data_IF_034562861574
#
_entry.id   IF_034562861574
#
_cell.length_a   1.000
_cell.length_b   1.000
_cell.length_c   1.000
_cell.angle_alpha   90.00
_cell.angle_beta   90.00
_cell.angle_gamma   90.00
#
_symmetry.space_group_name_H-M   'P 1'
#
loop_
_entity.id
_entity.type
_entity.pdbx_description
1 polymer ?
#
# COMPACT_ATOMS: atom_id res chain seq x y z
N UNK A 1 -16.41 2.07 7.09
CA UNK A 1 -17.02 2.60 6.65
C UNK A 1 -16.38 2.71 4.78
N UNK A 2 -16.98 2.50 3.93
CA UNK A 2 -16.51 2.51 2.15
C UNK A 2 -16.10 3.79 1.95
N UNK A 3 -14.63 4.49 1.56
CA UNK A 3 -13.89 5.63 1.82
C UNK A 3 -14.04 5.32 -0.08
N UNK A 4 -14.54 6.20 -0.82
CA UNK A 4 -14.37 6.57 -2.31
C UNK A 4 -12.84 7.25 -1.96
N UNK A 5 -11.73 6.41 -3.24
CA UNK A 5 -10.82 7.07 -3.20
C UNK A 5 -10.99 7.79 -4.59
N UNK A 6 -9.54 8.80 -4.40
CA UNK A 6 -9.40 9.51 -5.74
C UNK A 6 -8.96 8.89 -6.70
N UNK A 7 -9.32 9.52 -8.21
CA UNK A 7 -8.64 9.25 -9.22
C UNK A 7 -7.18 8.61 -9.30
N UNK A 8 -6.73 9.49 -8.60
CA UNK A 8 -5.03 9.62 -8.13
C UNK A 8 -4.54 8.93 -7.15
N UNK A 9 -5.63 8.26 -6.97
CA UNK A 9 -5.10 7.70 -5.16
C UNK A 9 -3.96 6.84 -5.61
N UNK A 10 -3.78 5.92 -6.66
CA UNK A 10 -2.94 4.53 -7.43
C UNK A 10 -1.59 5.20 -7.27
N UNK A 11 -1.43 6.28 -8.24
CA UNK A 11 -0.09 6.86 -8.20
C UNK A 11 0.53 7.08 -6.87
N UNK A 12 -0.78 8.31 -5.96
CA UNK A 12 0.22 8.87 -5.02
C UNK A 12 0.25 7.49 -3.89
N UNK A 13 -0.33 6.14 -4.08
CA UNK A 13 0.18 5.19 -3.23
C UNK A 13 1.39 4.83 -3.52
N UNK A 14 1.50 4.36 -4.84
CA UNK A 14 2.99 3.94 -5.69
C UNK A 14 3.80 4.95 -4.51
N UNK A 15 4.23 6.32 -5.07
CA UNK A 15 4.68 7.52 -4.78
C UNK A 15 5.33 7.54 -2.95
N UNK A 16 4.07 6.71 -2.57
CA UNK A 16 4.50 7.25 -0.83
C UNK A 16 5.20 6.14 -0.27
N UNK A 17 4.78 4.53 -1.29
CA UNK A 17 5.51 3.38 -0.87
C UNK A 17 6.61 3.45 -1.06
N UNK A 18 7.20 4.10 -2.30
CA UNK A 18 8.90 4.53 -2.28
C UNK A 18 9.62 5.33 -1.46
N UNK A 19 8.94 6.58 -1.20
CA UNK A 19 9.52 7.56 -0.17
C UNK A 19 9.27 6.76 1.17
N UNK A 20 8.45 5.63 1.82
CA UNK A 20 8.13 5.39 2.93
C UNK A 20 9.60 4.05 2.89
N UNK A 21 10.15 3.62 2.05
CA UNK A 21 11.02 2.49 2.12
C UNK A 21 12.19 3.10 1.69
N UNK A 22 12.42 4.25 1.46
CA UNK A 22 13.83 5.33 0.92
C UNK A 22 13.77 5.87 2.60
N UNK A 23 13.15 6.07 2.88
CA UNK A 23 13.03 7.18 4.92
C UNK A 23 13.96 6.13 5.52
N UNK A 24 12.74 4.62 5.27
CA UNK A 24 13.70 3.42 6.00
C UNK A 24 15.04 2.98 6.18
N UNK A 25 15.39 2.93 4.99
CA UNK A 25 16.65 2.52 4.60
C UNK A 25 17.64 3.53 4.84
N UNK A 26 17.63 5.01 4.27
CA UNK A 26 18.17 5.83 5.38
C UNK A 26 18.57 6.26 6.58
N UNK A 27 17.50 5.81 7.24
CA UNK A 27 16.88 5.52 8.67
C UNK A 27 17.95 4.57 9.25
N UNK A 28 18.60 3.73 9.06
CA UNK A 28 19.07 2.50 9.04
C UNK A 28 20.74 2.70 8.69
N UNK A 29 20.94 3.69 7.54
CA UNK A 29 22.50 4.25 7.31
C UNK A 29 22.51 3.61 6.38
N UNK A 30 21.52 2.98 4.98
CA UNK A 30 21.87 2.49 4.07
C UNK A 30 21.98 4.13 3.03
N UNK A 31 23.52 3.92 2.53
CA UNK A 31 23.09 4.67 1.36
C UNK A 31 22.29 4.49 -0.36
N UNK A 32 21.19 5.31 -0.27
CA UNK A 32 20.23 5.07 -1.34
C UNK A 32 19.81 5.87 -1.81
N UNK A 33 19.11 5.59 -3.12
CA UNK A 33 18.91 6.69 -4.63
C UNK A 33 17.44 6.22 -4.66
N UNK A 34 16.72 7.11 -5.00
CA UNK A 34 15.32 6.73 -6.15
C UNK A 34 15.74 6.79 -7.61
N UNK A 35 15.05 5.66 -7.78
CA UNK A 35 15.72 5.67 -9.84
C UNK A 35 14.54 5.50 -10.48
N UNK A 36 14.72 6.29 -11.35
CA UNK A 36 13.25 6.23 -12.61
C UNK A 36 13.68 5.45 -13.90
N UNK A 37 13.59 4.02 -13.15
CA UNK A 37 13.92 2.61 -14.26
C UNK A 37 13.11 1.91 -14.40
N UNK A 38 13.02 0.97 -15.03
CA UNK A 38 11.81 0.11 -15.47
C UNK A 38 12.14 -1.42 -14.60
N UNK A 39 11.67 -1.63 -13.44
CA UNK A 39 11.57 -2.39 -12.77
C UNK A 39 12.35 -2.51 -11.40
N UNK A 40 13.44 -1.87 -11.57
CA UNK A 40 13.51 -1.11 -9.93
C UNK A 40 13.02 0.41 -9.78
N UNK A 41 12.51 0.97 -8.60
CA UNK A 41 12.50 2.01 -7.65
C UNK A 41 13.92 2.67 -6.75
N UNK A 42 14.15 1.40 -6.38
CA UNK A 42 15.23 2.61 -5.45
C UNK A 42 16.91 1.30 -5.62
N UNK A 43 17.68 2.01 -5.85
CA UNK A 43 19.47 1.73 -5.54
C UNK A 43 19.52 1.40 -3.84
N UNK A 44 19.95 0.70 -3.54
CA UNK A 44 20.41 0.89 -1.96
C UNK A 44 21.66 0.20 -1.37
N UNK A 45 22.75 0.65 -0.75
CA UNK A 45 23.70 -0.02 -0.44
C UNK A 45 24.00 -0.39 1.55
N UNK A 46 24.16 -1.40 1.27
CA UNK A 46 24.05 -2.17 2.96
C UNK A 46 24.84 -1.73 3.75
N UNK A 47 25.04 -0.98 4.94
CA UNK A 47 26.38 0.10 5.56
C UNK A 47 27.32 -0.97 5.91
N UNK A 48 26.41 -2.76 6.76
CA UNK A 48 26.88 -3.64 6.86
C UNK A 48 27.76 -4.83 6.13
N UNK A 49 27.23 -5.32 5.07
CA UNK A 49 27.91 -6.54 4.00
C UNK A 49 27.98 -5.64 2.47
N UNK A 50 27.96 -4.13 2.83
CA UNK A 50 28.45 -3.23 1.45
C UNK A 50 27.87 -4.19 0.24
N UNK A 51 26.74 -5.04 0.83
CA UNK A 51 25.76 -5.17 -1.08
C UNK A 51 25.02 -4.44 -1.84
N UNK A 52 24.75 -4.34 -2.88
CA UNK A 52 24.33 -3.32 -3.50
C UNK A 52 22.38 -3.72 -4.24
N UNK A 53 21.58 -3.33 -3.65
CA UNK A 53 20.14 -4.05 -3.97
C UNK A 53 19.39 -3.27 -4.73
N UNK A 54 18.82 -3.48 -5.73
CA UNK A 54 17.91 -3.47 -6.85
C UNK A 54 16.56 -3.24 -5.95
N UNK A 55 16.11 -2.48 -5.56
CA UNK A 55 14.59 -2.98 -4.84
C UNK A 55 13.40 -2.31 -6.03
N UNK A 56 12.25 -3.16 -6.07
CA UNK A 56 11.13 -2.71 -6.98
C UNK A 56 10.26 -2.83 -5.89
N UNK A 57 9.54 -1.76 -5.38
CA UNK A 57 8.31 -1.07 -4.40
C UNK A 57 7.23 -1.58 -4.79
N UNK A 58 6.63 -2.25 -4.04
CA UNK A 58 4.75 -2.85 -4.63
C UNK A 58 4.05 -2.07 -3.40
N UNK A 59 3.30 -0.96 -3.52
CA UNK A 59 2.00 -0.22 -3.00
C UNK A 59 1.03 -0.47 -2.87
N UNK A 60 0.04 -0.81 -1.59
CA UNK A 60 -1.25 -1.10 -2.12
C UNK A 60 -1.84 -0.53 -0.76
N UNK A 61 -3.17 0.10 -0.80
CA UNK A 61 -3.94 0.70 0.34
C UNK A 61 -5.07 0.06 0.19
N UNK A 62 -5.36 -0.42 1.32
CA UNK A 62 -6.68 -1.42 1.45
C UNK A 62 -7.67 -0.35 2.14
N UNK A 63 -9.18 -1.02 1.44
CA UNK A 63 -10.55 -0.41 2.20
C UNK A 63 -10.67 -1.47 3.24
N UNK A 64 -11.39 -0.90 4.14
CA UNK A 64 -11.89 -1.86 5.34
C UNK A 64 -12.31 -3.28 5.02
N UNK A 65 -12.40 -4.27 6.00
CA UNK A 65 -12.47 -5.34 5.91
C UNK A 65 -11.87 -5.98 4.71
N UNK A 66 -10.71 -5.72 4.02
CA UNK A 66 -9.58 -5.90 2.68
C UNK A 66 -8.13 -6.16 3.64
N UNK A 67 -8.11 -6.16 4.74
CA UNK A 67 -6.74 -6.22 5.75
C UNK A 67 -5.95 -6.98 4.67
N UNK A 68 -6.51 -8.06 4.85
CA UNK A 68 -5.81 -9.41 4.59
C UNK A 68 -5.95 -10.19 3.19
N UNK A 69 -5.93 -9.41 2.65
CA UNK A 69 -6.03 -9.80 0.66
C UNK A 69 -4.72 -9.72 0.08
N UNK A 70 -4.40 -10.91 -0.42
CA UNK A 70 -2.64 -10.81 -0.79
C UNK A 70 -2.64 -9.50 -2.14
N UNK A 71 -1.28 -9.47 -1.94
CA UNK A 71 -0.65 -8.32 -2.62
C UNK A 71 -0.04 -9.49 -4.01
N UNK A 72 -0.50 -8.96 -5.21
CA UNK A 72 -0.63 -9.76 -6.10
C UNK A 72 0.79 -9.02 -6.83
N UNK A 73 2.02 -9.83 -7.35
CA UNK A 73 3.15 -9.40 -7.74
C UNK A 73 3.01 -10.33 -9.09
N UNK A 74 2.65 -9.73 -9.97
CA UNK A 74 3.08 -10.21 -11.78
C UNK A 74 3.96 -10.63 -12.30
N UNK A 75 4.21 -11.84 -12.95
CA UNK A 75 5.63 -12.54 -13.52
C UNK A 75 5.98 -11.41 -13.94
N UNK A 76 6.03 -10.46 -15.55
CA UNK A 76 6.75 -9.80 -15.51
C UNK A 76 7.30 -8.44 -14.97
N UNK A 77 7.05 -8.89 -14.01
CA UNK A 77 7.84 -7.47 -12.66
C UNK A 77 9.34 -8.08 -12.36
N UNK A 78 8.95 -9.33 -11.95
CA UNK A 78 10.48 -9.97 -11.59
C UNK A 78 11.41 -10.33 -13.04
N UNK A 79 11.08 -10.57 -14.53
CA UNK A 79 11.75 -10.48 -15.68
C UNK A 79 12.84 -8.76 -15.57
N UNK A 80 11.65 -7.61 -14.80
CA UNK A 80 12.09 -6.52 -15.00
C UNK A 80 13.25 -6.09 -14.13
N UNK A 81 13.08 -6.75 -12.78
CA UNK A 81 13.72 -6.31 -11.77
C UNK A 81 14.86 -7.05 -12.08
N UNK A 82 15.09 -8.39 -12.08
CA UNK A 82 16.49 -8.97 -12.69
C UNK A 82 16.79 -8.38 -13.93
N UNK A 83 15.96 -7.91 -14.87
CA UNK A 83 17.14 -7.26 -15.91
C UNK A 83 17.42 -6.10 -15.39
N UNK A 84 17.01 -5.30 -14.68
CA UNK A 84 17.28 -3.89 -14.38
C UNK A 84 18.61 -3.95 -13.45
N UNK A 85 18.49 -5.34 -12.30
CA UNK A 85 19.43 -5.64 -11.71
C UNK A 85 20.96 -5.99 -12.46
N UNK A 86 20.90 -6.75 -13.38
CA UNK A 86 22.06 -7.16 -14.27
C UNK A 86 22.57 -6.05 -14.75
N UNK A 87 21.88 -4.63 -15.30
CA UNK A 87 22.57 -3.34 -15.90
C UNK A 87 23.14 -2.91 -14.83
N UNK A 88 22.33 -2.55 -13.82
CA UNK A 88 23.45 -1.82 -12.97
C UNK A 88 24.33 -2.38 -11.59
N UNK A 89 24.42 -3.84 -11.67
CA UNK A 89 25.29 -4.87 -10.93
C UNK A 89 24.77 -4.85 -9.52
N UNK A 90 23.42 -5.52 -9.30
CA UNK A 90 22.98 -5.16 -7.95
C UNK A 90 22.12 -6.36 -7.40
N UNK A 91 21.79 -6.92 -6.95
CA UNK A 91 21.36 -8.00 -5.99
C UNK A 91 19.67 -7.08 -6.37
N UNK A 92 18.65 -8.29 -7.30
CA UNK A 92 17.06 -8.20 -6.68
C UNK A 92 16.35 -8.30 -5.51
N UNK A 93 15.88 -6.83 -5.06
CA UNK A 93 14.82 -7.03 -3.72
C UNK A 93 13.52 -6.68 -4.58
N UNK A 94 12.56 -7.00 -3.46
CA UNK A 94 11.35 -6.67 -3.76
C UNK A 94 11.15 -5.95 -2.18
N UNK A 95 10.43 -4.84 -2.12
CA UNK A 95 10.02 -4.24 -0.92
C UNK A 95 7.73 -4.07 -1.14
N UNK A 96 7.70 -4.21 -0.05
CA UNK A 96 5.94 -4.63 -0.29
C UNK A 96 5.13 -3.93 0.56
N UNK A 97 4.68 -2.94 0.61
CA UNK A 97 4.09 -2.07 1.56
C UNK A 97 2.61 -1.96 1.37
N UNK A 98 2.05 -2.39 2.49
CA UNK A 98 0.58 -2.36 2.56
C UNK A 98 -0.23 -1.43 3.29
N UNK A 99 -0.83 -0.45 3.17
CA UNK A 99 -1.76 0.60 3.98
C UNK A 99 -2.54 -0.40 3.94
N UNK A 100 -3.23 -1.00 5.45
CA UNK A 100 -4.75 -1.48 6.04
C UNK A 100 -4.79 -1.25 7.42
N UNK A 101 -6.26 -0.56 7.46
CA UNK A 101 -6.67 -0.47 8.67
C UNK A 101 -6.56 0.41 9.45
N UNK A 102 -5.24 0.33 10.65
CA UNK A 102 -4.63 1.59 11.42
C UNK A 102 -2.93 1.53 11.26
N UNK A 103 -2.56 -0.02 10.14
CA UNK A 103 -1.01 -0.04 10.13
C UNK A 103 -0.75 0.19 9.02
N UNK A 104 0.42 0.95 8.96
CA UNK A 104 1.07 0.57 7.75
C UNK A 104 2.10 -0.54 7.81
N UNK A 105 2.35 -1.62 6.71
CA UNK A 105 3.53 -2.75 6.52
C UNK A 105 4.81 -2.82 5.67
N UNK A 106 5.32 -2.72 5.90
CA UNK A 106 6.10 -2.97 4.57
C UNK A 106 7.47 -3.76 5.05
N UNK A 107 7.55 -4.30 4.02
CA UNK A 107 8.47 -5.56 4.10
C UNK A 107 9.84 -5.41 2.72
N UNK A 108 10.98 -6.08 3.29
CA UNK A 108 12.19 -5.89 2.40
C UNK A 108 13.13 -7.25 2.53
N UNK A 109 12.85 -8.06 1.08
CA UNK A 109 13.40 -9.21 0.86
C UNK A 109 14.21 -9.51 -0.54
N UNK A 110 15.27 -10.08 -0.29
CA UNK A 110 15.87 -10.93 -1.71
C UNK A 110 14.63 -11.45 -2.68
N UNK A 111 14.51 -11.15 -3.91
CA UNK A 111 13.92 -11.62 -4.98
C UNK A 111 13.57 -13.56 -4.71
N UNK A 112 15.11 -13.82 -4.76
CA UNK A 112 15.15 -15.28 -4.11
C UNK A 112 14.42 -15.95 -3.27
N UNK A 113 14.59 -15.05 -2.05
CA UNK A 113 13.57 -15.45 -0.76
C UNK A 113 11.85 -15.58 -1.21
N UNK A 114 11.74 -14.41 -2.00
CA UNK A 114 10.35 -14.43 -2.23
C UNK A 114 9.68 -15.33 -2.92
N UNK A 115 10.48 -15.71 -4.46
CA UNK A 115 9.74 -16.88 -4.92
C UNK A 115 9.97 -18.41 -4.46
N UNK A 116 10.80 -18.72 -3.50
CA UNK A 116 10.89 -19.56 -2.33
C UNK A 116 9.47 -19.53 -1.52
N UNK A 117 8.97 -18.60 -0.63
CA UNK A 117 8.12 -18.88 -0.01
C UNK A 117 7.01 -18.85 -0.67
N UNK A 118 6.84 -18.67 -1.79
CA UNK A 118 5.32 -18.54 -2.66
C UNK A 118 5.26 -19.70 -3.80
N UNK A 119 4.77 -20.66 -4.60
CA UNK A 119 4.74 -21.21 -5.56
C UNK A 119 4.14 -20.32 -6.46
N UNK A 120 4.99 -20.33 -7.98
CA UNK A 120 4.13 -19.75 -9.05
C UNK A 120 2.57 -19.93 -9.24
N UNK A 121 2.15 -19.02 -9.38
CA UNK A 121 0.45 -19.12 -9.35
C UNK A 121 0.54 -18.67 -11.63
N UNK A 122 -0.75 -18.84 -12.54
CA UNK A 122 -0.81 -18.14 -13.46
C UNK A 122 -0.49 -17.25 -13.81
N UNK A 123 -1.10 -16.09 -13.22
CA UNK A 123 -0.62 -14.64 -13.30
C UNK A 123 0.39 -13.68 -12.29
N UNK A 124 1.16 -14.35 -11.59
CA UNK A 124 2.14 -14.45 -10.56
C UNK A 124 2.72 -15.36 -9.62
N UNK A 125 2.68 -14.26 -8.42
CA UNK A 125 3.06 -14.32 -7.14
C UNK A 125 2.25 -13.89 -6.31
N UNK A 126 1.76 -14.48 -4.80
CA UNK A 126 1.20 -13.53 -4.14
C UNK A 126 1.64 -13.89 -2.70
N UNK A 127 1.53 -12.10 -2.33
CA UNK A 127 1.84 -12.10 -0.81
C UNK A 127 1.22 -12.01 0.06
N UNK A 128 0.68 -12.90 0.62
CA UNK A 128 -0.07 -13.01 2.00
C UNK A 128 0.34 -12.05 3.11
N UNK A 129 -0.88 -11.69 3.05
CA UNK A 129 -1.72 -10.83 4.69
C UNK A 129 -2.63 -11.08 5.31
N UNK A 130 -2.39 -12.61 5.35
CA UNK A 130 -3.40 -13.16 6.97
C UNK A 130 -2.15 -13.36 8.04
N UNK A 131 -2.65 -13.28 9.44
CA UNK A 131 -1.90 -13.58 10.50
C UNK A 131 -0.97 -14.31 10.71
N UNK A 132 -1.32 -15.64 10.31
CA UNK A 132 -0.22 -16.52 10.11
C UNK A 132 1.02 -16.13 9.64
N UNK A 133 0.79 -15.41 8.24
CA UNK A 133 1.94 -14.96 7.60
C UNK A 133 2.76 -14.16 7.84
N UNK A 134 1.86 -13.02 8.16
CA UNK A 134 2.53 -11.89 9.21
C UNK A 134 3.65 -12.80 10.43
N UNK A 135 2.78 -13.72 11.14
CA UNK A 135 3.78 -14.20 11.76
C UNK A 135 4.91 -14.55 11.67
N UNK A 136 5.02 -15.45 10.36
CA UNK A 136 6.04 -16.22 10.07
C UNK A 136 7.21 -15.06 8.98
N UNK A 137 6.58 -13.88 9.29
CA UNK A 137 7.51 -13.47 8.14
C UNK A 137 8.29 -12.59 9.26
N UNK A 138 7.71 -12.36 10.60
CA UNK A 138 8.53 -11.96 11.46
C UNK A 138 9.34 -12.95 12.02
N UNK A 139 9.60 -14.12 11.96
CA UNK A 139 10.48 -15.15 12.08
C UNK A 139 11.45 -15.28 11.18
N UNK A 140 11.56 -14.68 9.66
CA UNK A 140 12.24 -14.86 8.95
C UNK A 140 13.62 -13.55 8.83
N UNK A 141 14.46 -14.69 9.08
CA UNK A 141 15.75 -13.79 9.13
C UNK A 141 16.16 -13.14 7.34
N UNK A 142 15.65 -13.13 6.64
CA UNK A 142 15.92 -12.67 5.50
C UNK A 142 14.97 -12.09 5.05
N UNK A 143 13.92 -11.03 5.78
CA UNK A 143 12.35 -10.47 5.70
C UNK A 143 12.59 -9.08 6.69
N UNK A 144 13.22 -8.26 6.24
CA UNK A 144 12.97 -7.28 6.95
C UNK A 144 11.88 -6.41 6.72
N UNK A 145 10.64 -5.99 8.24
CA UNK A 145 9.79 -5.84 8.52
C UNK A 145 9.68 -4.29 9.45
N UNK A 146 8.55 -3.47 8.76
CA UNK A 146 8.72 -2.41 10.12
C UNK A 146 7.22 -2.23 9.85
N UNK A 147 6.42 -1.59 10.97
CA UNK A 147 5.52 -1.14 10.98
C UNK A 147 4.94 0.17 11.69
N UNK A 148 4.27 0.56 10.82
CA UNK A 148 3.88 1.98 11.69
C UNK A 148 2.01 2.15 11.78
N UNK A 149 2.17 3.07 12.72
CA UNK A 149 0.58 2.57 13.80
C UNK A 149 -0.13 3.74 12.98
N UNK A 150 -0.69 3.91 12.42
CA UNK A 150 -1.54 5.48 11.87
C UNK A 150 -3.03 5.86 12.25
N UNK A 151 -3.34 6.04 13.59
CA UNK A 151 -4.48 6.27 14.40
C UNK A 151 -4.58 7.56 14.00
N UNK A 152 -5.58 7.72 13.31
CA UNK A 152 -6.93 8.67 12.73
C UNK A 152 -7.92 8.85 13.69
N UNK A 153 -7.17 10.52 14.70
CA UNK A 153 -7.94 10.60 15.49
C UNK A 153 -8.54 12.07 14.96
N UNK A 154 -9.77 12.95 14.71
CA UNK A 154 -10.67 13.30 13.94
C UNK A 154 -9.66 14.24 13.04
N UNK A 155 -9.04 13.19 11.94
CA UNK A 155 -8.83 14.16 10.66
C UNK A 155 -9.54 14.54 9.84
N UNK A 156 -10.72 14.61 10.15
CA UNK A 156 -11.85 14.99 9.08
C UNK A 156 -12.69 14.60 9.50
N UNK A 157 -13.61 15.95 9.77
CA UNK A 157 -15.01 15.75 10.18
C UNK A 157 -16.08 15.57 8.90
N UNK A 158 -16.40 13.96 8.95
CA UNK A 158 -17.16 13.66 8.51
C UNK A 158 -18.52 15.18 8.54
N UNK A 159 -19.31 15.52 7.36
CA UNK A 159 -20.70 16.18 7.62
C UNK A 159 -21.36 15.16 8.18
N UNK A 160 -21.63 15.23 9.09
CA UNK A 160 -23.10 14.46 9.74
C UNK A 160 -24.10 14.34 9.07
N UNK A 161 -24.54 13.39 8.85
CA UNK A 161 -25.50 13.24 7.35
C UNK A 161 -26.69 14.08 8.19
N UNK A 162 -26.75 15.03 7.29
CA UNK A 162 -27.76 16.41 7.27
C UNK A 162 -29.29 15.35 6.69
N UNK A 163 -29.62 15.06 8.65
CA UNK A 163 -30.83 14.42 8.56
C UNK A 163 -31.59 15.25 7.70
N UNK A 164 -32.30 14.56 6.43
CA UNK A 164 -33.27 15.03 5.31
C UNK A 164 -34.31 14.75 6.44
N UNK A 165 -34.72 16.52 7.16
CA UNK A 165 -35.81 16.91 7.39
C UNK A 165 -36.82 16.34 6.27
N UNK A 166 -37.79 15.60 6.23
CA UNK A 166 -38.97 15.65 5.40
C UNK A 166 -39.46 17.16 5.49
N UNK A 167 -39.80 17.67 4.40
CA UNK A 167 -40.72 18.95 4.35
C UNK A 167 -41.75 18.55 5.55
N UNK A 168 -42.28 19.77 6.09
CA UNK A 168 -43.73 19.30 6.80
C UNK A 168 -44.97 18.95 6.06
N UNK A 169 -45.50 18.01 6.15
CA UNK A 169 -46.75 18.07 5.54
C UNK A 169 -47.44 18.88 5.32
N UNK A 170 -47.81 19.30 3.50
CA UNK A 170 -49.06 20.49 3.65
C UNK A 170 -49.84 20.61 4.38
N UNK A 171 -50.72 21.27 5.21
CA UNK A 171 -51.58 21.28 6.06
C UNK A 171 -53.19 21.78 5.38
N UNK A 172 -53.63 20.96 5.03
CA UNK A 172 -55.28 20.51 4.35
C UNK A 172 -55.96 21.70 5.02
N UNK A 173 -55.90 22.48 5.64
CA UNK A 173 -56.92 23.40 5.72
C UNK A 173 -56.87 24.56 5.53
N UNK A 174 -55.52 25.24 4.13
CA UNK A 174 -55.81 26.11 3.42
C UNK A 174 -56.97 26.33 2.40
N UNK A 175 -57.32 25.56 2.23
CA UNK A 175 -58.28 25.57 0.57
C UNK A 175 -59.80 25.83 0.91
N UNK A 176 -60.26 27.09 2.02
CA UNK A 176 -61.36 27.37 1.76
C UNK A 176 -61.85 28.72 2.39
N UNK A 177 -61.49 30.09 1.71
CA UNK A 177 -62.03 31.24 1.51
C UNK A 177 -61.12 32.06 0.40
N UNK A 178 -61.99 32.59 -0.63
CA UNK A 178 -62.11 33.47 -1.06
C UNK A 178 -63.30 32.57 -2.38
N UNK A 179 -64.75 32.51 -1.84
CA UNK A 179 -65.68 33.43 -3.07
C UNK A 179 -66.42 34.23 -2.33
N UNK A 180 -66.71 35.42 -3.37
CA UNK A 180 -67.47 36.34 -3.12
C UNK A 180 -67.42 37.68 -2.91
N UNK A 181 -67.71 38.51 -3.69
CA UNK A 181 -68.18 40.06 -4.67
C UNK A 181 -67.37 40.32 -5.54
#
# INVERSE_FOLDING_TARGET
MRVSKSSRHSKITGDFAEAIVLYWLSKYGFECARVDHTGIDIIARNPQTNELMGISVKGRSRNEGKEKTDVSLPHGDFGKAKAACAAFGCDPYFAIVVDAGDTIRAFILPMARLLELFPKRKNGYGWRMTTSYLSRYAQDEQIQAFEFQTRITRWWRQPSAVSKRRPPAADPTRSKQVKGH
#
